data_IF_195276893643
#
_entry.id   IF_195276893643
#
_cell.length_a   1.000
_cell.length_b   1.000
_cell.length_c   1.000
_cell.angle_alpha   90.00
_cell.angle_beta   90.00
_cell.angle_gamma   90.00
#
_symmetry.space_group_name_H-M   'P 1'
#
loop_
_entity.id
_entity.type
_entity.pdbx_description
1 polymer ?
#
# COMPACT_ATOMS: atom_id res chain seq x y z
N UNK A 1 37.00 11.08 75.54
CA UNK A 1 36.43 12.04 75.73
C UNK A 1 36.10 12.19 73.90
N UNK A 2 35.16 11.72 74.00
CA UNK A 2 34.11 11.95 72.65
C UNK A 2 34.09 12.85 72.11
N UNK A 3 33.68 12.80 70.87
CA UNK A 3 32.95 13.41 70.19
C UNK A 3 32.84 13.13 68.99
N UNK A 4 31.44 13.02 68.59
CA UNK A 4 30.65 12.54 67.24
C UNK A 4 30.62 13.85 65.86
N UNK A 5 30.57 13.35 65.27
CA UNK A 5 30.08 14.13 64.18
C UNK A 5 29.68 13.39 62.97
N UNK A 6 28.56 13.70 63.44
CA UNK A 6 27.11 13.20 61.70
C UNK A 6 27.77 13.65 60.53
N UNK A 7 28.01 12.82 59.84
CA UNK A 7 27.90 13.16 58.14
C UNK A 7 26.42 12.64 57.71
N UNK A 8 26.18 14.31 57.25
CA UNK A 8 25.19 14.25 56.16
C UNK A 8 25.14 13.71 54.78
N UNK A 9 24.31 12.97 55.02
CA UNK A 9 24.34 12.13 53.36
C UNK A 9 23.44 12.94 52.35
N UNK A 10 23.76 13.67 51.96
CA UNK A 10 23.37 14.20 50.53
C UNK A 10 22.39 13.40 49.14
N UNK A 11 21.51 13.06 49.22
CA UNK A 11 20.55 12.30 48.53
C UNK A 11 20.40 12.94 47.46
N UNK A 12 21.45 12.93 46.42
CA UNK A 12 21.12 13.00 45.28
C UNK A 12 19.63 11.81 44.24
N UNK A 13 18.79 12.66 43.80
CA UNK A 13 17.56 11.81 43.26
C UNK A 13 18.10 11.42 41.54
N UNK A 14 18.51 10.55 41.02
CA UNK A 14 18.77 10.28 39.61
C UNK A 14 17.58 10.96 38.39
N UNK A 15 18.11 12.23 38.23
CA UNK A 15 17.13 12.87 37.04
C UNK A 15 16.76 11.49 36.44
N UNK A 16 15.36 11.43 36.00
CA UNK A 16 14.76 10.68 34.74
C UNK A 16 15.23 11.44 33.53
N UNK A 17 15.56 11.23 33.09
CA UNK A 17 16.03 11.38 31.39
C UNK A 17 14.66 11.01 30.74
N UNK A 18 13.89 11.62 30.38
CA UNK A 18 12.40 11.88 29.63
C UNK A 18 13.42 11.34 28.04
N UNK A 19 12.95 9.74 27.71
CA UNK A 19 13.65 9.10 26.65
C UNK A 19 12.39 9.24 26.11
N UNK A 20 11.59 10.19 25.34
CA UNK A 20 10.55 10.89 24.31
C UNK A 20 10.68 9.46 23.09
N UNK A 21 9.79 8.73 23.29
CA UNK A 21 9.36 7.54 22.78
C UNK A 21 9.13 8.10 21.43
N UNK A 22 10.15 7.81 20.25
CA UNK A 22 9.42 7.94 18.99
C UNK A 22 8.83 6.69 18.64
N UNK A 23 7.32 6.83 18.73
CA UNK A 23 6.51 5.98 17.77
C UNK A 23 7.20 6.13 16.72
N UNK A 24 7.85 5.58 16.11
CA UNK A 24 8.19 4.65 15.09
C UNK A 24 6.85 4.10 14.64
N UNK A 25 5.96 3.88 13.40
CA UNK A 25 5.04 3.21 13.03
C UNK A 25 5.06 1.86 12.97
N UNK A 26 4.36 1.00 13.35
CA UNK A 26 4.54 -0.09 13.07
C UNK A 26 4.74 -0.32 11.14
N UNK A 27 5.30 -1.33 11.11
CA UNK A 27 5.10 -1.34 9.37
C UNK A 27 3.60 -1.84 9.20
N UNK A 28 3.32 -1.79 7.98
CA UNK A 28 1.76 -2.13 7.05
C UNK A 28 2.31 -3.40 6.66
N UNK A 29 1.55 -4.68 7.21
CA UNK A 29 1.36 -6.18 7.09
C UNK A 29 0.40 -6.30 6.10
N UNK A 30 0.50 -6.76 5.13
CA UNK A 30 -0.49 -7.17 4.20
C UNK A 30 0.00 -8.61 3.45
N UNK A 31 -0.39 -9.76 3.58
CA UNK A 31 -0.33 -11.16 3.20
C UNK A 31 1.29 -11.51 3.37
N UNK A 32 1.55 -11.35 4.55
CA UNK A 32 3.09 -11.34 4.95
C UNK A 32 4.09 -10.47 4.25
N UNK A 33 3.98 -9.44 3.70
CA UNK A 33 4.50 -8.65 3.50
C UNK A 33 4.61 -7.40 3.85
N UNK A 34 5.77 -6.49 4.21
CA UNK A 34 6.01 -5.47 5.23
C UNK A 34 6.03 -4.29 4.27
N UNK A 35 5.18 -3.36 4.68
CA UNK A 35 5.32 -1.85 3.68
C UNK A 35 5.30 -1.17 4.58
N UNK A 36 6.19 -0.02 4.44
CA UNK A 36 6.73 1.14 4.64
C UNK A 36 5.92 2.57 4.01
N UNK A 37 4.85 3.00 3.57
CA UNK A 37 3.89 3.54 2.92
C UNK A 37 2.55 3.12 3.42
N UNK A 38 1.78 3.70 4.19
CA UNK A 38 0.22 3.04 4.51
C UNK A 38 -0.54 3.33 3.73
N UNK A 39 -0.11 4.37 2.36
CA UNK A 39 -0.63 4.89 1.14
C UNK A 39 -0.87 4.20 0.01
N UNK A 40 -2.28 3.61 0.31
CA UNK A 40 -2.37 3.18 -1.91
C UNK A 40 -3.12 3.88 -2.69
N UNK A 41 -2.25 4.04 -3.79
CA UNK A 41 -2.90 5.03 -4.96
C UNK A 41 -3.31 4.59 -6.19
N UNK A 42 -4.19 5.42 -6.58
CA UNK A 42 -4.81 4.50 -8.05
C UNK A 42 -4.35 5.00 -9.89
N UNK A 43 -4.45 4.49 -10.17
CA UNK A 43 -3.88 4.72 -11.56
C UNK A 43 -4.64 5.34 -12.54
N UNK A 44 -5.82 5.66 -11.99
CA UNK A 44 -7.64 5.96 -13.06
C UNK A 44 -7.52 7.92 -12.71
N UNK A 45 -7.39 8.03 -14.29
CA UNK A 45 -7.40 9.82 -14.22
C UNK A 45 -6.70 10.66 -14.83
N UNK A 46 -5.14 10.08 -14.69
CA UNK A 46 -4.35 10.85 -14.95
C UNK A 46 -4.18 10.81 -16.56
N UNK A 47 -3.69 12.30 -16.94
CA UNK A 47 -3.31 12.42 -18.46
C UNK A 47 -2.84 11.48 -19.49
N UNK A 48 -1.57 10.26 -18.44
CA UNK A 48 -0.74 9.69 -18.96
C UNK A 48 -0.02 9.08 -18.23
N UNK A 49 0.82 8.17 -18.88
CA UNK A 49 1.45 7.02 -18.13
C UNK A 49 2.67 8.09 -17.54
N UNK A 50 2.73 8.46 -17.87
CA UNK A 50 4.32 9.52 -17.20
C UNK A 50 3.60 10.06 -16.43
N UNK A 51 2.79 10.80 -16.29
CA UNK A 51 2.25 11.50 -15.13
C UNK A 51 1.49 10.45 -13.89
N UNK A 52 0.98 9.62 -14.20
CA UNK A 52 0.78 8.34 -13.85
C UNK A 52 2.07 7.90 -12.94
N UNK A 53 3.18 7.99 -13.16
CA UNK A 53 4.64 7.49 -13.10
C UNK A 53 5.05 8.66 -11.47
N UNK A 54 4.68 9.80 -12.48
CA UNK A 54 5.42 10.87 -11.25
C UNK A 54 4.72 11.08 -9.93
N UNK A 55 3.20 11.04 -10.08
CA UNK A 55 2.29 11.08 -8.90
C UNK A 55 2.27 9.81 -8.01
N UNK A 56 2.69 8.62 -8.56
CA UNK A 56 2.81 7.35 -7.40
C UNK A 56 4.36 7.86 -7.18
N UNK A 57 5.29 7.92 -7.69
CA UNK A 57 6.66 8.17 -7.14
C UNK A 57 6.50 9.49 -6.11
N UNK A 58 5.96 10.75 -6.49
CA UNK A 58 6.10 11.60 -5.32
C UNK A 58 5.09 11.71 -4.47
N UNK A 59 4.09 10.82 -4.41
CA UNK A 59 3.40 10.04 -3.45
C UNK A 59 4.30 8.76 -2.04
N UNK A 60 4.94 8.17 -3.29
CA UNK A 60 6.45 7.58 -1.96
C UNK A 60 5.01 6.20 -1.91
N UNK A 61 3.60 6.07 -2.28
CA UNK A 61 2.89 4.53 -2.36
C UNK A 61 4.21 3.29 -2.81
N UNK A 62 4.14 2.34 -1.99
CA UNK A 62 4.59 1.22 -2.44
C UNK A 62 3.57 0.03 -3.36
N UNK A 63 1.84 0.16 -2.92
CA UNK A 63 0.82 -0.44 -3.40
C UNK A 63 0.36 0.68 -4.67
N UNK A 64 -0.16 -0.02 -5.35
CA UNK A 64 -0.79 0.77 -6.68
C UNK A 64 -2.01 -0.31 -6.80
N UNK A 65 -3.23 0.32 -6.90
CA UNK A 65 -4.27 -0.10 -7.26
C UNK A 65 -4.50 -0.16 -8.79
N UNK A 66 -4.94 -1.04 -9.49
CA UNK A 66 -5.02 -0.83 -11.19
C UNK A 66 -6.40 -1.82 -11.54
N UNK A 67 -7.29 -0.70 -12.34
CA UNK A 67 -8.68 -1.52 -12.68
C UNK A 67 -8.42 -2.19 -13.85
N UNK A 68 -8.79 -3.68 -14.00
CA UNK A 68 -8.04 -4.41 -15.16
C UNK A 68 -8.63 -4.29 -16.24
N UNK A 69 -10.26 -4.32 -16.36
CA UNK A 69 -10.86 -3.90 -17.19
C UNK A 69 -10.48 -2.48 -17.97
N UNK A 70 -9.90 -1.23 -17.24
CA UNK A 70 -9.88 0.03 -17.81
C UNK A 70 -8.56 0.33 -18.48
N UNK A 71 -7.09 -0.52 -17.76
CA UNK A 71 -6.12 0.00 -17.99
C UNK A 71 -5.03 -1.55 -18.82
N UNK A 72 -4.46 -0.84 -19.83
CA UNK A 72 -3.96 -2.20 -20.63
C UNK A 72 -2.30 -2.32 -19.55
N UNK A 73 -2.40 -3.68 -18.97
CA UNK A 73 -1.47 -4.35 -17.87
C UNK A 73 -0.54 -5.50 -18.88
N UNK A 74 -0.71 -5.52 -20.46
CA UNK A 74 0.50 -6.46 -20.91
C UNK A 74 -1.19 -7.38 -21.88
N UNK A 75 -2.20 -7.21 -21.74
CA UNK A 75 -3.30 -7.66 -22.52
C UNK A 75 -3.34 -7.25 -23.59
N UNK A 76 -3.41 -6.17 -24.37
CA UNK A 76 -2.94 -5.81 -25.63
C UNK A 76 -1.80 -5.32 -26.15
N UNK A 77 -1.52 -6.04 -27.05
CA UNK A 77 0.74 -5.79 -26.74
C UNK A 77 0.60 -4.60 -28.00
N UNK A 78 0.10 -4.12 -28.46
CA UNK A 78 0.09 -3.02 -29.59
C UNK A 78 -0.36 -1.75 -28.97
N UNK A 79 -0.82 -1.99 -27.09
CA UNK A 79 -1.01 -0.48 -26.62
C UNK A 79 0.40 -0.42 -25.67
N UNK A 80 0.73 0.73 -24.60
CA UNK A 80 1.42 1.03 -24.05
C UNK A 80 1.16 -0.15 -22.49
N UNK A 81 2.07 -0.49 -21.95
CA UNK A 81 1.78 -1.56 -20.74
C UNK A 81 1.90 -0.12 -19.47
N UNK A 82 0.67 -0.33 -19.02
CA UNK A 82 0.89 0.87 -17.36
C UNK A 82 2.20 -0.08 -16.71
N UNK A 83 2.59 -1.46 -16.61
CA UNK A 83 3.79 -1.89 -16.04
C UNK A 83 4.93 -1.90 -16.63
N UNK A 84 5.32 -1.11 -17.82
CA UNK A 84 6.42 -0.34 -18.04
C UNK A 84 6.77 1.01 -17.34
N UNK A 85 6.00 1.67 -16.49
CA UNK A 85 5.86 2.62 -15.95
C UNK A 85 5.50 2.22 -14.50
N UNK A 86 5.23 1.57 -13.87
CA UNK A 86 5.03 0.95 -12.54
C UNK A 86 5.42 -0.74 -12.22
N UNK A 87 6.66 -1.10 -12.51
CA UNK A 87 6.90 -2.14 -12.81
C UNK A 87 6.66 -2.92 -11.60
N UNK A 88 6.19 -4.38 -11.53
CA UNK A 88 5.80 -5.42 -10.19
C UNK A 88 7.24 -5.16 -9.60
N UNK A 89 8.35 -5.50 -9.73
CA UNK A 89 9.17 -5.68 -8.88
C UNK A 89 9.56 -4.17 -8.37
N UNK A 90 9.08 -2.89 -8.45
CA UNK A 90 9.29 -1.86 -7.52
C UNK A 90 7.96 -2.04 -6.80
N UNK A 91 6.87 -2.01 -7.49
CA UNK A 91 5.49 -1.68 -6.88
C UNK A 91 4.87 -3.00 -6.79
N UNK A 92 3.72 -3.19 -5.29
CA UNK A 92 3.04 -4.14 -5.28
C UNK A 92 1.94 -3.60 -6.08
N UNK A 93 1.56 -4.41 -7.54
CA UNK A 93 0.58 -4.25 -8.12
C UNK A 93 -1.02 -5.00 -7.55
N UNK A 94 -1.60 -3.80 -7.09
CA UNK A 94 -3.14 -4.75 -6.30
C UNK A 94 -4.35 -4.12 -7.63
N UNK A 95 -4.64 -5.64 -8.15
CA UNK A 95 -5.79 -5.30 -9.47
C UNK A 95 -6.70 -5.21 -8.56
N UNK A 96 -7.63 -4.51 -9.40
CA UNK A 96 -9.18 -4.19 -8.93
C UNK A 96 -10.45 -4.86 -9.96
N UNK A 97 -11.48 -5.58 -9.80
CA UNK A 97 -12.27 -6.04 -10.30
C UNK A 97 -13.60 -4.79 -10.71
N UNK A 98 -13.11 -3.50 -10.85
CA UNK A 98 -14.01 -2.46 -11.15
C UNK A 98 -14.64 -2.29 -12.44
N UNK A 99 -16.30 -2.64 -12.38
CA UNK A 99 -17.35 -2.41 -13.38
C UNK A 99 -17.38 -4.10 -14.06
N UNK A 100 -17.08 -5.14 -13.02
CA UNK A 100 -17.50 -6.27 -12.64
C UNK A 100 -19.09 -5.70 -12.23
N UNK A 101 -20.29 -6.79 -12.80
CA UNK A 101 -21.06 -6.55 -12.30
C UNK A 101 -22.24 -8.04 -11.76
N UNK A 102 -21.46 -9.03 -12.06
CA UNK A 102 -21.63 -10.20 -11.91
C UNK A 102 -20.47 -11.08 -11.00
N UNK A 103 -20.63 -12.17 -10.22
CA UNK A 103 -19.77 -12.44 -9.58
C UNK A 103 -18.41 -13.86 -10.42
N UNK A 104 -19.45 -13.75 -11.67
CA UNK A 104 -18.39 -14.74 -12.87
C UNK A 104 -17.84 -13.65 -13.20
N UNK A 105 -17.92 -12.55 -13.89
CA UNK A 105 -17.33 -11.42 -14.60
C UNK A 105 -16.62 -11.23 -13.77
N UNK A 106 -16.62 -11.09 -12.06
CA UNK A 106 -15.37 -10.89 -11.25
C UNK A 106 -14.28 -11.88 -10.80
N UNK A 107 -15.12 -13.12 -11.22
CA UNK A 107 -13.78 -13.91 -11.01
C UNK A 107 -13.02 -14.19 -12.40
N UNK A 108 -13.29 -13.96 -13.54
CA UNK A 108 -12.93 -13.97 -15.07
C UNK A 108 -11.77 -13.29 -14.70
N UNK A 109 -12.36 -12.08 -14.35
CA UNK A 109 -11.31 -10.96 -14.46
C UNK A 109 -9.75 -10.55 -13.05
N UNK A 110 -10.46 -11.42 -12.32
CA UNK A 110 -8.75 -11.86 -11.32
C UNK A 110 -8.23 -12.55 -11.77
N UNK A 111 -8.65 -13.94 -12.81
CA UNK A 111 -7.72 -15.15 -13.11
C UNK A 111 -7.24 -14.19 -14.66
N UNK A 112 -7.57 -13.63 -14.83
CA UNK A 112 -6.88 -12.66 -16.23
C UNK A 112 -5.50 -12.07 -15.37
N UNK A 113 -6.08 -11.14 -14.68
CA UNK A 113 -5.22 -10.59 -13.81
C UNK A 113 -4.12 -11.34 -13.11
N UNK A 114 -4.08 -12.13 -12.21
CA UNK A 114 -3.43 -13.47 -12.31
C UNK A 114 -2.32 -13.81 -13.01
N UNK A 115 -3.11 -14.32 -14.12
CA UNK A 115 -2.07 -14.67 -15.48
C UNK A 115 -1.27 -13.29 -15.91
N UNK A 116 -1.59 -12.23 -15.94
CA UNK A 116 -1.10 -10.82 -16.68
C UNK A 116 0.12 -10.61 -15.38
N UNK A 117 -0.09 -10.82 -14.32
CA UNK A 117 0.86 -10.33 -12.98
C UNK A 117 1.76 -11.99 -12.71
N UNK A 118 1.79 -12.85 -13.24
CA UNK A 118 2.92 -14.04 -13.19
C UNK A 118 2.88 -14.59 -12.01
N UNK A 119 0.92 -14.90 -11.46
CA UNK A 119 0.46 -15.58 -10.54
C UNK A 119 0.51 -15.16 -9.42
N UNK A 120 0.83 -13.23 -9.05
CA UNK A 120 0.33 -12.36 -8.19
C UNK A 120 -1.31 -12.66 -7.33
N UNK A 121 -1.56 -12.94 -6.19
CA UNK A 121 -3.04 -13.45 -6.19
C UNK A 121 -3.85 -12.17 -5.10
N UNK A 122 -2.74 -11.21 -4.65
CA UNK A 122 -3.68 -10.30 -4.32
C UNK A 122 -4.47 -9.41 -5.51
N UNK A 123 -5.65 -9.40 -4.50
CA UNK A 123 -7.00 -8.40 -5.27
C UNK A 123 -7.80 -7.51 -4.71
N UNK A 124 -8.52 -6.75 -4.51
CA UNK A 124 -9.12 -5.50 -4.49
C UNK A 124 -10.21 -6.11 -5.27
N UNK A 125 -11.45 -6.77 -4.92
CA UNK A 125 -12.75 -7.19 -5.25
C UNK A 125 -13.76 -6.00 -4.98
N UNK A 126 -14.46 -6.16 -6.22
CA UNK A 126 -15.51 -4.92 -6.63
C UNK A 126 -16.44 -6.18 -7.36
N UNK A 127 -17.84 -6.03 -7.20
CA UNK A 127 -18.99 -6.58 -7.64
C UNK A 127 -20.34 -5.43 -7.51
N UNK A 128 -20.67 -5.14 -8.53
CA UNK A 128 -21.50 -4.38 -8.50
C UNK A 128 -23.23 -4.69 -8.73
N UNK A 129 -24.16 -4.98 -8.03
CA UNK A 129 -25.62 -5.33 -8.30
C UNK A 129 -26.66 -4.01 -8.81
N UNK A 130 -26.33 -2.89 -8.61
CA UNK A 130 -26.72 -1.50 -8.60
C UNK A 130 -25.94 -0.76 -9.12
N UNK A 131 -25.77 -0.06 -10.81
CA UNK A 131 -25.20 0.69 -11.16
C UNK A 131 -24.95 2.05 -10.26
N UNK A 132 -26.64 2.63 -10.07
CA UNK A 132 -26.73 4.21 -9.51
C UNK A 132 -26.19 4.06 -8.02
N UNK A 133 -26.48 3.49 -6.83
CA UNK A 133 -26.21 3.52 -6.08
C UNK A 133 -25.04 2.29 -5.49
N UNK A 134 -24.19 1.68 -6.23
CA UNK A 134 -22.83 1.27 -6.45
C UNK A 134 -23.10 0.10 -5.11
N UNK A 135 -24.10 -0.28 -5.15
CA UNK A 135 -24.10 -1.67 -3.52
C UNK A 135 -23.90 -2.97 -4.19
N UNK A 136 -23.26 -3.58 -3.47
CA UNK A 136 -22.84 -4.99 -4.54
C UNK A 136 -24.49 -6.06 -4.60
#
# INVERSE_FOLDING_TARGET
>A
MQEDTQTLSSTQSPTQSDQGSQNADSPLVIAGRSYRSRLLTGTGKYSDLEQTRLATEAAGAEIVTVAIRRSNIGQNPDEPSLLDVLPPDRYTILPNTAGCFTADDAVRTCRLARELLDGHNLVKLEVLGDEKTLFP
#
